data_IF_716086036104
#
_entry.id   IF_716086036104
#
_cell.length_a   1.000
_cell.length_b   1.000
_cell.length_c   1.000
_cell.angle_alpha   90.00
_cell.angle_beta   90.00
_cell.angle_gamma   90.00
#
_symmetry.space_group_name_H-M   'P 1'
#
loop_
_entity.id
_entity.type
_entity.pdbx_description
1 polymer ?
#
# COMPACT_ATOMS: atom_id res chain seq x y z
N UNK A 1 9.55 6.54 23.64
CA UNK A 1 8.44 5.10 22.32
C UNK A 1 9.28 4.80 21.52
N UNK A 2 9.46 3.83 21.26
CA UNK A 2 10.72 3.58 20.45
C UNK A 2 9.91 3.09 18.87
N UNK A 3 10.66 4.06 17.78
CA UNK A 3 9.92 3.78 16.36
C UNK A 3 10.25 2.37 15.92
N UNK A 4 9.63 2.28 15.17
CA UNK A 4 9.75 1.01 14.22
C UNK A 4 10.91 1.23 13.80
N UNK A 5 11.67 -0.14 13.01
CA UNK A 5 13.05 -0.36 12.43
C UNK A 5 12.86 0.52 11.03
N UNK A 6 12.10 -0.20 10.55
CA UNK A 6 11.57 0.86 9.12
C UNK A 6 12.02 2.43 9.30
N UNK A 7 10.93 2.90 10.11
CA UNK A 7 10.93 4.17 10.32
C UNK A 7 12.22 4.88 10.17
N UNK A 8 13.49 4.27 11.07
CA UNK A 8 14.11 4.60 11.80
C UNK A 8 15.02 4.49 10.13
N UNK A 9 15.38 3.76 9.71
CA UNK A 9 15.96 3.62 8.19
C UNK A 9 15.77 4.56 7.09
N UNK A 10 13.96 4.49 7.10
CA UNK A 10 13.30 5.57 6.17
C UNK A 10 13.97 6.49 6.50
N UNK A 11 14.18 7.41 8.01
CA UNK A 11 14.36 8.61 8.08
C UNK A 11 15.74 9.00 7.56
N UNK A 12 16.61 7.77 7.65
CA UNK A 12 17.87 8.47 7.09
C UNK A 12 18.38 8.29 5.46
N UNK A 13 17.31 7.85 4.70
CA UNK A 13 17.55 7.43 3.22
C UNK A 13 17.01 9.05 3.13
N UNK A 14 15.77 9.37 3.66
CA UNK A 14 14.80 10.98 3.21
C UNK A 14 16.05 12.09 3.63
N UNK A 15 16.23 11.90 4.62
CA UNK A 15 17.70 13.00 5.20
C UNK A 15 18.78 12.82 4.13
N UNK A 16 19.56 11.60 3.55
CA UNK A 16 20.31 11.71 2.23
C UNK A 16 20.10 11.64 1.18
N UNK A 17 18.81 11.39 0.84
CA UNK A 17 18.14 11.91 -0.29
C UNK A 17 17.21 13.65 -0.59
N UNK A 18 17.00 14.28 0.35
CA UNK A 18 16.13 15.12 0.45
C UNK A 18 14.97 15.23 -0.58
N UNK A 19 14.82 16.60 -1.53
CA UNK A 19 13.97 16.44 -2.30
C UNK A 19 14.49 15.71 -3.87
N UNK A 20 15.35 15.43 -4.30
CA UNK A 20 15.99 14.60 -5.36
C UNK A 20 15.35 13.37 -5.83
N UNK A 21 14.63 12.86 -4.74
CA UNK A 21 13.59 11.49 -5.25
C UNK A 21 12.45 11.24 -4.27
N UNK A 22 10.99 11.03 -4.33
CA UNK A 22 10.29 10.33 -4.18
C UNK A 22 10.61 9.05 -3.92
N UNK A 23 9.75 9.01 -2.27
CA UNK A 23 10.43 7.66 -1.66
C UNK A 23 8.96 6.84 -1.01
N UNK A 24 9.01 5.89 -1.56
CA UNK A 24 7.90 4.80 -0.96
C UNK A 24 8.51 3.74 -0.56
N UNK A 25 7.62 3.65 0.18
CA UNK A 25 7.76 2.11 1.78
C UNK A 25 7.44 0.79 1.50
N UNK A 26 7.84 0.26 1.28
CA UNK A 26 6.89 -1.52 1.39
C UNK A 26 7.80 -2.23 2.74
N UNK A 27 6.10 -2.15 3.38
CA UNK A 27 6.67 -2.78 5.26
C UNK A 27 6.25 -4.40 4.42
N UNK A 28 5.99 -4.99 3.93
CA UNK A 28 5.48 -6.93 3.98
C UNK A 28 4.72 -7.39 4.88
N UNK A 29 3.62 -6.56 5.23
CA UNK A 29 3.36 -6.88 6.22
C UNK A 29 3.77 -7.17 7.35
N UNK A 30 4.90 -6.64 7.61
CA UNK A 30 5.46 -7.07 9.30
C UNK A 30 5.50 -6.19 10.12
N UNK A 31 4.07 -5.00 10.13
CA UNK A 31 3.20 -4.58 11.30
C UNK A 31 2.06 -5.14 11.96
N UNK A 32 1.72 -5.47 13.22
CA UNK A 32 0.47 -5.38 13.49
C UNK A 32 -0.39 -4.24 13.57
N UNK A 33 -1.59 -4.14 13.40
CA UNK A 33 -2.78 -2.73 13.28
C UNK A 33 -1.87 -1.03 14.35
N UNK A 34 -1.56 -1.67 15.56
CA UNK A 34 -1.41 -0.54 16.40
C UNK A 34 0.05 -0.07 16.04
N UNK A 35 0.88 -0.63 15.59
CA UNK A 35 2.41 -1.03 15.00
C UNK A 35 1.75 -0.15 13.63
N UNK A 36 0.81 -0.54 13.15
CA UNK A 36 1.06 -0.02 11.15
C UNK A 36 0.42 1.36 11.66
N UNK A 37 -0.38 1.76 12.37
CA UNK A 37 -0.93 3.52 12.74
C UNK A 37 0.18 4.09 13.24
N UNK A 38 0.80 3.68 13.65
CA UNK A 38 1.88 4.24 14.28
C UNK A 38 2.46 4.75 13.14
N UNK A 39 3.63 3.68 12.73
CA UNK A 39 4.44 3.86 11.54
C UNK A 39 4.53 4.20 10.12
N UNK A 40 3.17 4.44 10.18
CA UNK A 40 1.89 4.89 8.80
C UNK A 40 2.27 6.56 9.61
N UNK A 41 2.15 6.85 10.55
CA UNK A 41 1.77 8.37 10.94
C UNK A 41 2.92 8.82 11.03
N UNK A 42 4.59 7.63 11.13
CA UNK A 42 5.73 8.62 10.92
C UNK A 42 6.15 8.46 9.29
N UNK A 43 5.95 7.64 8.90
CA UNK A 43 6.48 7.56 7.60
C UNK A 43 5.51 9.07 6.83
N UNK A 44 4.36 9.16 6.91
CA UNK A 44 4.06 10.24 6.54
C UNK A 44 4.29 11.84 6.62
N UNK A 45 4.83 11.65 8.13
CA UNK A 45 5.39 12.92 8.45
C UNK A 45 6.73 13.50 8.16
N UNK A 46 7.38 11.90 7.13
CA UNK A 46 8.95 12.41 6.98
C UNK A 46 8.50 12.52 5.33
N UNK A 47 7.36 13.04 4.69
CA UNK A 47 7.18 12.81 2.79
C UNK A 47 7.29 11.64 2.33
N UNK A 48 6.63 10.57 2.91
CA UNK A 48 6.84 9.10 1.86
C UNK A 48 5.50 9.51 1.54
N UNK A 49 5.62 9.36 0.22
CA UNK A 49 4.47 8.98 -0.73
C UNK A 49 3.63 8.11 -1.08
N UNK A 50 4.17 6.83 -0.58
CA UNK A 50 3.21 5.81 -0.42
C UNK A 50 3.82 4.70 0.46
N UNK A 51 2.86 3.97 1.02
CA UNK A 51 3.51 3.03 2.09
C UNK A 51 2.70 1.64 1.61
N UNK A 52 3.22 0.76 1.34
CA UNK A 52 2.70 -0.19 0.82
C UNK A 52 2.41 -1.52 1.62
N UNK A 53 1.80 -2.21 1.58
CA UNK A 53 1.09 -3.36 2.78
C UNK A 53 1.87 -3.15 4.15
N UNK A 54 1.33 -1.93 4.58
CA UNK A 54 1.74 -1.81 6.41
C UNK A 54 1.51 -3.17 7.25
N UNK A 55 0.64 -3.87 7.40
CA UNK A 55 0.22 -4.97 7.92
C UNK A 55 -0.05 -6.01 7.42
N UNK A 56 -0.50 -7.19 8.30
CA UNK A 56 -0.89 -8.38 7.49
C UNK A 56 -2.29 -8.29 6.48
N UNK A 57 -2.37 -8.96 5.12
CA UNK A 57 -2.89 -9.39 4.37
C UNK A 57 -4.03 -9.85 4.61
N UNK A 58 -4.47 -10.37 5.27
CA UNK A 58 -5.35 -11.07 6.48
C UNK A 58 -6.35 -10.05 7.15
N UNK A 59 -5.60 -8.89 7.72
CA UNK A 59 -6.29 -8.23 8.34
C UNK A 59 -7.33 -6.62 7.66
N UNK A 60 -7.62 -6.69 7.35
CA UNK A 60 -8.18 -5.97 6.29
C UNK A 60 -9.14 -4.80 6.38
N UNK A 61 -9.19 -5.08 7.92
CA UNK A 61 -10.72 -4.02 8.43
C UNK A 61 -9.11 -2.83 8.99
N UNK A 62 -7.79 -3.45 9.40
CA UNK A 62 -6.77 -2.35 9.96
C UNK A 62 -6.51 -1.86 8.55
N UNK A 63 -6.57 -2.60 7.65
CA UNK A 63 -6.08 -2.17 5.99
C UNK A 63 -6.86 -0.60 5.82
N UNK A 64 -8.33 -1.37 5.62
CA UNK A 64 -9.10 0.22 5.46
C UNK A 64 -9.09 1.22 6.31
N UNK A 65 -8.89 0.99 7.74
CA UNK A 65 -8.85 1.71 8.74
C UNK A 65 -7.42 2.75 8.44
N UNK A 66 -6.29 2.21 8.16
CA UNK A 66 -5.41 3.08 8.02
C UNK A 66 -5.57 3.61 6.83
N UNK A 67 -6.42 3.27 5.34
CA UNK A 67 -6.32 4.31 4.24
C UNK A 67 -7.35 5.39 4.66
N UNK A 68 -8.24 5.42 5.26
CA UNK A 68 -9.10 6.23 5.48
C UNK A 68 -8.36 7.24 6.83
N UNK A 69 -7.45 6.77 7.35
CA UNK A 69 -6.95 7.93 8.58
C UNK A 69 -5.83 8.40 8.62
N UNK A 70 -4.74 8.00 7.65
CA UNK A 70 -3.62 8.21 6.41
C UNK A 70 -3.65 8.91 5.89
N UNK A 71 -2.71 10.60 5.22
CA UNK A 71 -3.31 11.16 4.37
C UNK A 71 -2.59 10.67 3.12
N UNK A 72 -1.14 10.01 3.71
CA UNK A 72 -0.51 9.19 2.70
C UNK A 72 -1.11 8.22 1.87
N UNK A 73 -0.65 7.83 0.78
CA UNK A 73 -1.37 6.21 -0.14
C UNK A 73 -0.89 5.27 0.36
N UNK A 74 -1.95 4.55 1.27
CA UNK A 74 -1.83 3.16 1.34
C UNK A 74 -1.81 2.21 0.43
N UNK A 75 -1.22 1.59 -0.02
CA UNK A 75 -1.27 0.70 -0.95
C UNK A 75 -1.34 -1.34 -0.83
N UNK A 76 -2.25 -1.18 -1.04
CA UNK A 76 -2.29 -3.23 -0.85
C UNK A 76 -1.68 -3.68 -1.62
N UNK A 77 -0.37 -4.72 -1.19
CA UNK A 77 -0.48 -5.56 -2.64
C UNK A 77 -0.47 -7.45 -2.26
N UNK A 78 -0.65 -7.89 -1.00
CA UNK A 78 -0.79 -9.02 -0.91
C UNK A 78 -2.01 -9.24 -0.24
N UNK A 79 -2.67 -8.27 0.22
CA UNK A 79 -4.30 -8.31 0.39
C UNK A 79 -4.73 -8.43 -1.15
N UNK A 80 -3.99 -8.31 -2.21
CA UNK A 80 -4.84 -8.25 -3.26
C UNK A 80 -4.20 -9.03 -4.43
N UNK A 81 -4.37 -10.30 -4.21
CA UNK A 81 -4.11 -11.42 -5.13
C UNK A 81 -4.86 -10.85 -6.89
N UNK A 82 -6.16 -11.05 -7.24
CA UNK A 82 -7.14 -10.91 -7.93
C UNK A 82 -7.68 -9.43 -8.10
N UNK A 83 -8.51 -9.62 -9.38
CA UNK A 83 -9.43 -8.17 -9.66
C UNK A 83 -10.75 -8.58 -8.33
N UNK A 84 -10.85 -9.53 -8.15
CA UNK A 84 -12.05 -9.51 -7.31
C UNK A 84 -12.00 -9.38 -5.61
N UNK A 85 -10.84 -9.76 -5.25
CA UNK A 85 -10.13 -9.28 -3.90
C UNK A 85 -9.84 -8.12 -3.98
N UNK A 86 -9.58 -6.90 -5.28
CA UNK A 86 -9.94 -5.31 -5.16
C UNK A 86 -11.06 -4.89 -5.13
N UNK A 87 -11.83 -5.79 -5.35
CA UNK A 87 -12.96 -5.34 -5.25
C UNK A 87 -14.00 -5.67 -3.89
N UNK A 88 -13.65 -6.58 -3.11
CA UNK A 88 -14.21 -6.38 -2.25
C UNK A 88 -13.82 -5.90 -1.15
N UNK A 89 -12.29 -6.02 -1.31
CA UNK A 89 -11.41 -4.51 -0.20
C UNK A 89 -12.17 -2.96 -0.71
N UNK A 90 -12.32 -2.57 -1.97
CA UNK A 90 -13.00 -1.77 -2.02
C UNK A 90 -14.63 -1.44 -1.63
N UNK A 91 -15.15 -2.40 -1.32
CA UNK A 91 -16.60 -2.82 -0.62
C UNK A 91 -16.53 -2.82 0.39
N UNK A 92 -15.44 -2.93 0.78
CA UNK A 92 -14.91 -2.57 2.77
C UNK A 92 -14.83 -1.79 3.05
N UNK A 93 -14.70 -0.52 2.27
CA UNK A 93 -14.49 1.13 2.21
C UNK A 93 -13.21 1.54 1.90
N UNK A 94 -12.06 0.44 1.44
CA UNK A 94 -10.94 0.95 1.28
C UNK A 94 -10.52 2.06 0.17
N UNK A 95 -9.99 3.01 0.68
CA UNK A 95 -9.85 4.53 -0.36
C UNK A 95 -7.95 4.52 -0.67
N UNK A 96 -7.27 3.34 -0.24
CA UNK A 96 -6.27 3.30 -1.30
C UNK A 96 -6.07 2.95 -2.53
N UNK A 97 -4.36 2.31 -2.56
CA UNK A 97 -4.33 1.56 -4.09
C UNK A 97 -4.42 0.26 -3.95
N UNK A 98 -4.00 -0.27 -4.97
CA UNK A 98 -3.69 -2.05 -4.58
C UNK A 98 -2.77 -2.35 -6.22
N UNK A 99 -1.79 -2.77 -5.95
CA UNK A 99 -1.06 -3.64 -6.54
C UNK A 99 -1.70 -4.60 -7.57
N UNK A 100 -2.09 -4.27 -8.86
CA UNK A 100 -2.24 -5.13 -9.98
C UNK A 100 -1.06 -5.79 -10.53
N UNK A 101 -0.50 -7.19 -10.02
CA UNK A 101 0.43 -8.19 -10.68
C UNK A 101 0.14 -8.97 -11.39
N UNK A 102 0.73 -8.88 -13.09
CA UNK A 102 0.08 -9.59 -14.33
C UNK A 102 0.32 -11.21 -13.65
N UNK A 103 1.03 -11.93 -12.94
CA UNK A 103 1.34 -12.86 -12.55
C UNK A 103 0.41 -13.45 -11.05
N UNK A 104 -0.19 -12.15 -10.33
CA UNK A 104 -0.80 -12.57 -9.36
C UNK A 104 -2.56 -12.81 -9.87
N UNK A 105 -2.75 -11.81 -11.18
CA UNK A 105 -4.07 -11.75 -11.48
C UNK A 105 -4.94 -12.74 -12.66
N UNK A 106 -3.28 -13.59 -12.66
CA UNK A 106 -4.19 -14.86 -13.67
C UNK A 106 -4.05 -14.29 -15.50
N UNK A 107 -3.33 -13.51 -15.48
CA UNK A 107 -2.67 -12.87 -16.93
C UNK A 107 -3.05 -11.54 -17.35
N UNK A 108 -2.38 -11.06 -18.40
CA UNK A 108 -2.59 -9.86 -18.75
C UNK A 108 -4.18 -9.19 -19.13
N UNK A 109 -4.65 -10.22 -19.40
CA UNK A 109 -6.76 -10.01 -19.83
C UNK A 109 -7.28 -9.69 -18.68
N UNK A 110 -6.86 -10.39 -17.38
CA UNK A 110 -7.29 -9.67 -15.98
C UNK A 110 -6.70 -8.81 -15.77
N UNK A 111 -5.93 -8.57 -15.96
CA UNK A 111 -5.32 -7.04 -15.52
C UNK A 111 -5.81 -5.71 -16.52
N UNK A 112 -6.28 -6.28 -17.63
CA UNK A 112 -6.77 -5.33 -18.65
C UNK A 112 -8.89 -5.25 -18.08
N UNK A 113 -8.85 -6.29 -17.51
CA UNK A 113 -10.10 -6.15 -17.12
C UNK A 113 -10.90 -5.26 -16.28
N UNK A 114 -9.33 -5.61 -15.19
CA UNK A 114 -9.00 -4.85 -13.53
C UNK A 114 -8.92 -3.57 -13.60
N UNK A 115 -8.22 -3.09 -15.11
CA UNK A 115 -7.92 -2.01 -15.00
C UNK A 115 -8.80 -0.69 -15.02
N UNK A 116 -8.34 0.22 -14.47
CA UNK A 116 -9.68 1.50 -14.25
C UNK A 116 -10.55 1.82 -15.53
N UNK A 117 -11.64 1.33 -15.08
CA UNK A 117 -12.78 1.43 -15.67
C UNK A 117 -13.11 2.75 -14.63
N UNK A 118 -13.42 4.18 -14.95
CA UNK A 118 -14.01 5.07 -14.90
C UNK A 118 -15.57 5.01 -14.28
N UNK A 119 -15.36 4.46 -13.10
CA UNK A 119 -16.95 4.49 -12.28
C UNK A 119 -16.61 5.89 -11.82
N UNK A 120 -17.46 6.82 -11.74
CA UNK A 120 -17.96 7.85 -11.53
C UNK A 120 -17.29 7.95 -9.93
N UNK A 121 -16.72 8.77 -9.63
CA UNK A 121 -16.91 9.68 -8.11
C UNK A 121 -16.08 8.40 -7.00
N UNK A 122 -15.08 8.26 -7.03
CA UNK A 122 -14.11 7.89 -5.82
C UNK A 122 -12.88 7.19 -6.12
N UNK A 123 -11.68 7.87 -6.14
CA UNK A 123 -10.11 7.59 -6.82
C UNK A 123 -9.96 6.40 -6.50
N UNK A 124 -9.85 5.11 -6.70
CA UNK A 124 -9.65 4.18 -6.80
C UNK A 124 -8.13 3.89 -7.93
N UNK A 125 -6.88 4.08 -7.35
CA UNK A 125 -5.77 3.89 -8.28
C UNK A 125 -5.22 2.12 -8.41
N UNK A 126 -5.13 1.82 -9.67
CA UNK A 126 -4.15 0.51 -10.06
C UNK A 126 -3.12 1.13 -10.16
N UNK A 127 -1.85 0.34 -9.73
CA UNK A 127 -0.51 0.52 -10.03
C UNK A 127 0.02 -0.74 -10.47
N UNK A 128 0.95 -1.04 -11.67
CA UNK A 128 1.60 -1.75 -11.99
C UNK A 128 2.83 -1.97 -11.30
N UNK A 129 3.08 -2.87 -10.57
CA UNK A 129 4.32 -3.93 -9.85
C UNK A 129 4.86 -5.14 -10.68
N UNK A 130 6.07 -4.85 -10.64
CA UNK A 130 6.66 -5.91 -10.82
C UNK A 130 6.28 -6.90 -9.91
N UNK A 131 6.40 -8.68 -9.67
CA UNK A 131 5.94 -9.60 -8.86
C UNK A 131 7.66 -9.64 -8.80
N UNK A 132 8.52 -8.93 -7.10
CA UNK A 132 9.73 -9.43 -6.89
C UNK A 132 8.85 -10.42 -5.23
N UNK A 133 9.29 -11.55 -5.51
CA UNK A 133 9.37 -12.48 -4.07
C UNK A 133 11.01 -12.35 -3.65
N UNK A 134 11.24 -12.41 -2.60
CA UNK A 134 12.47 -12.49 -1.99
C UNK A 134 12.86 -13.78 -2.04
N UNK A 135 14.14 -14.34 -2.55
CA UNK A 135 14.23 -15.79 -2.52
C UNK A 135 14.05 -16.34 -0.87
#
# INVERSE_FOLDING_TARGET
MNSPPTCVNTRAIVEALGDRASIRVDVNQAWDAATGAKGCRELAAMGVDLIEQPVSAHDNAALVRLSQQIETAILADEAVATAYDGYQLAQQGFTGAYALKIAKAGGPNSVLAAGPRRAGGQGLACTAAPCWKAP
#
